data_IF_359058277814
#
_entry.id   IF_359058277814
#
_cell.length_a   1.000
_cell.length_b   1.000
_cell.length_c   1.000
_cell.angle_alpha   90.00
_cell.angle_beta   90.00
_cell.angle_gamma   90.00
#
_symmetry.space_group_name_H-M   'P 1'
#
loop_
_entity.id
_entity.type
_entity.pdbx_description
1 polymer ?
#
# COMPACT_ATOMS: atom_id res chain seq x y z
N UNK A 1 -16.62 -31.43 53.71
CA UNK A 1 -16.57 -30.30 54.00
C UNK A 1 -15.22 -30.23 54.12
N UNK A 2 -14.28 -29.13 53.55
CA UNK A 2 -14.89 -28.39 52.35
C UNK A 2 -13.01 -28.58 51.66
N UNK A 3 -13.52 -28.33 50.35
CA UNK A 3 -12.99 -27.18 49.51
C UNK A 3 -11.39 -26.58 49.43
N UNK A 4 -10.44 -27.58 49.09
CA UNK A 4 -9.44 -27.51 48.52
C UNK A 4 -9.12 -26.93 47.15
N UNK A 5 -10.16 -26.03 46.99
CA UNK A 5 -10.23 -25.08 45.56
C UNK A 5 -8.87 -24.34 45.74
N UNK A 6 -8.21 -25.12 45.47
CA UNK A 6 -6.99 -24.58 44.54
C UNK A 6 -7.21 -23.13 43.96
N UNK A 7 -7.16 -21.77 43.92
CA UNK A 7 -7.31 -20.76 43.40
C UNK A 7 -5.86 -20.61 42.32
N UNK A 8 -5.86 -21.85 41.05
CA UNK A 8 -4.48 -21.19 40.17
C UNK A 8 -4.47 -19.81 40.00
N UNK A 9 -4.15 -18.43 39.99
CA UNK A 9 -4.34 -17.28 39.05
C UNK A 9 -3.98 -18.31 37.99
N UNK A 10 -4.82 -18.43 37.02
CA UNK A 10 -4.76 -18.63 35.35
C UNK A 10 -4.23 -17.20 35.33
N UNK A 11 -3.54 -16.52 35.18
CA UNK A 11 -2.68 -15.09 34.25
C UNK A 11 -3.75 -15.43 32.84
N UNK A 12 -4.88 -14.50 32.68
CA UNK A 12 -5.68 -14.85 31.03
C UNK A 12 -4.77 -14.90 30.05
N UNK A 13 -4.77 -15.49 29.69
CA UNK A 13 -4.11 -15.70 28.65
C UNK A 13 -3.78 -14.48 27.80
N UNK A 14 -2.68 -14.11 27.41
CA UNK A 14 -2.42 -12.46 26.91
C UNK A 14 -3.73 -12.63 25.89
N UNK A 15 -4.21 -11.28 25.58
CA UNK A 15 -5.33 -11.22 25.13
C UNK A 15 -4.66 -11.69 23.46
N UNK A 16 -4.68 -12.28 22.85
CA UNK A 16 -4.53 -13.47 21.76
C UNK A 16 -4.47 -11.39 20.66
N UNK A 17 -3.02 -10.97 20.22
CA UNK A 17 -3.46 -9.87 19.68
C UNK A 17 -4.69 -9.96 18.42
N UNK A 18 -6.15 -9.27 18.11
CA UNK A 18 -6.77 -9.75 17.38
C UNK A 18 -6.36 -9.64 16.17
N UNK A 19 -6.14 -10.40 15.31
CA UNK A 19 -5.74 -10.51 13.52
C UNK A 19 -6.94 -9.20 13.29
N UNK A 20 -5.97 -8.47 12.44
CA UNK A 20 -7.05 -6.92 12.17
C UNK A 20 -7.88 -7.42 11.16
N UNK A 21 -9.20 -7.12 11.55
CA UNK A 21 -10.31 -7.66 11.05
C UNK A 21 -10.46 -7.26 9.45
N UNK A 22 -10.98 -8.01 8.53
CA UNK A 22 -11.40 -7.82 7.24
C UNK A 22 -11.44 -6.68 6.59
N UNK A 23 -12.13 -5.28 7.40
CA UNK A 23 -12.74 -4.25 7.12
C UNK A 23 -11.58 -3.39 7.36
N UNK A 24 -11.04 -3.47 8.84
CA UNK A 24 -9.76 -2.46 9.24
C UNK A 24 -8.79 -3.17 7.91
N UNK A 25 -8.27 -4.14 7.52
CA UNK A 25 -7.09 -4.11 5.90
C UNK A 25 -7.82 -4.00 4.91
N UNK A 26 -9.15 -3.84 4.82
CA UNK A 26 -9.33 -2.98 3.56
C UNK A 26 -9.66 -1.27 3.81
N UNK A 27 -9.81 -0.86 4.69
CA UNK A 27 -9.57 0.67 5.22
C UNK A 27 -8.14 0.55 4.60
N UNK A 28 -7.10 0.05 5.67
CA UNK A 28 -5.72 0.42 6.13
C UNK A 28 -4.98 0.61 4.36
N UNK A 29 -5.97 -0.91 3.40
CA UNK A 29 -5.04 -0.59 2.13
C UNK A 29 -5.28 0.35 1.26
N UNK A 30 -6.93 0.89 1.61
CA UNK A 30 -7.10 1.82 0.85
C UNK A 30 -6.62 2.80 1.24
N UNK A 31 -6.16 3.55 2.29
CA UNK A 31 -5.61 4.60 2.76
C UNK A 31 -4.05 4.49 2.33
N UNK A 32 -3.44 3.18 2.25
CA UNK A 32 -1.69 3.22 1.35
C UNK A 32 -2.38 3.38 0.02
N UNK A 33 -2.94 2.92 -0.40
CA UNK A 33 -3.07 3.01 -2.13
C UNK A 33 -3.20 4.36 -1.86
N UNK A 34 -4.17 5.33 -1.36
CA UNK A 34 -4.10 7.40 -1.64
C UNK A 34 -3.18 7.64 -1.44
N UNK A 35 -2.63 7.24 -0.46
CA UNK A 35 -1.14 8.08 0.03
C UNK A 35 -0.31 7.19 -1.29
N UNK A 36 -0.25 6.39 -1.61
CA UNK A 36 0.52 5.94 -3.06
C UNK A 36 0.30 6.78 -4.20
N UNK A 37 -0.97 6.93 -4.69
CA UNK A 37 -1.38 7.92 -5.74
C UNK A 37 -1.13 9.08 -5.57
N UNK A 38 -1.20 9.71 -4.01
CA UNK A 38 -0.32 11.27 -4.08
C UNK A 38 1.03 11.42 -4.29
N UNK A 39 1.46 10.43 -3.78
CA UNK A 39 3.11 10.41 -4.31
C UNK A 39 3.79 10.48 -5.75
N UNK A 40 2.58 9.32 -6.70
CA UNK A 40 2.95 9.29 -7.90
C UNK A 40 2.48 10.25 -8.20
N UNK A 41 1.52 11.37 -8.08
CA UNK A 41 0.42 12.51 -8.45
C UNK A 41 2.17 14.09 -8.29
N UNK A 42 2.48 13.92 -6.99
CA UNK A 42 3.45 14.94 -7.31
C UNK A 42 4.38 14.79 -7.95
N UNK A 43 5.16 13.23 -8.14
CA UNK A 43 6.13 13.25 -9.06
C UNK A 43 6.00 13.54 -10.32
N UNK A 44 4.92 12.95 -10.97
CA UNK A 44 4.02 13.22 -12.22
C UNK A 44 4.09 15.16 -12.71
N UNK A 45 3.96 15.76 -11.74
CA UNK A 45 3.70 17.15 -11.90
C UNK A 45 4.35 17.45 -12.51
N UNK A 46 5.94 17.65 -11.95
CA UNK A 46 7.03 18.39 -12.84
C UNK A 46 7.15 17.65 -14.29
N UNK A 47 7.24 16.40 -14.31
CA UNK A 47 7.60 15.31 -15.38
C UNK A 47 6.44 16.14 -16.77
N UNK A 48 4.73 16.36 -16.48
CA UNK A 48 4.01 16.52 -17.20
C UNK A 48 4.12 17.72 -17.58
N UNK A 49 4.71 18.67 -16.78
CA UNK A 49 4.96 20.46 -17.06
C UNK A 49 6.35 20.46 -18.15
N UNK A 50 7.47 19.63 -17.80
CA UNK A 50 8.19 19.07 -18.83
C UNK A 50 7.75 18.95 -20.26
N UNK A 51 7.14 18.12 -20.18
CA UNK A 51 6.27 17.57 -21.58
C UNK A 51 5.43 19.05 -22.05
N UNK A 52 4.46 19.54 -21.52
CA UNK A 52 3.61 20.41 -21.64
C UNK A 52 4.39 21.08 -22.45
N UNK A 53 5.62 21.94 -21.71
CA UNK A 53 6.34 23.07 -22.14
C UNK A 53 7.39 22.69 -23.15
N UNK A 54 7.48 21.17 -23.73
CA UNK A 54 8.24 20.66 -25.03
C UNK A 54 9.91 20.93 -24.11
N UNK A 55 10.16 20.71 -22.71
CA UNK A 55 11.44 21.12 -22.52
C UNK A 55 11.94 19.74 -21.61
N UNK A 56 10.91 18.35 -22.03
CA UNK A 56 11.04 17.06 -21.69
C UNK A 56 12.38 16.33 -22.42
N UNK A 57 13.05 15.70 -21.44
CA UNK A 57 14.52 14.86 -21.80
C UNK A 57 13.33 13.59 -21.96
N UNK A 58 14.32 12.35 -23.32
CA UNK A 58 13.55 11.23 -23.32
C UNK A 58 13.43 10.19 -22.07
N UNK A 59 14.22 10.59 -21.22
CA UNK A 59 14.40 9.91 -19.66
C UNK A 59 12.88 10.41 -19.02
N UNK A 60 12.34 11.48 -19.24
CA UNK A 60 11.30 12.00 -18.34
C UNK A 60 9.77 11.38 -18.99
N UNK A 61 9.99 11.57 -20.40
CA UNK A 61 8.97 10.94 -20.94
C UNK A 61 8.77 9.12 -20.66
N UNK A 62 9.92 8.96 -20.36
CA UNK A 62 10.00 7.22 -20.33
C UNK A 62 9.44 7.56 -18.83
N UNK A 63 9.81 8.19 -18.05
CA UNK A 63 9.64 8.00 -16.41
C UNK A 63 8.06 8.02 -15.79
N UNK A 64 7.54 9.16 -16.98
CA UNK A 64 6.55 10.00 -17.00
C UNK A 64 5.16 8.66 -17.29
N UNK A 65 5.31 7.84 -18.30
CA UNK A 65 5.15 6.57 -18.76
C UNK A 65 4.75 5.61 -17.15
N UNK A 66 5.78 5.47 -16.79
CA UNK A 66 6.09 4.46 -15.60
C UNK A 66 5.04 4.85 -14.62
N UNK A 67 5.61 6.19 -14.38
CA UNK A 67 4.43 6.58 -13.28
C UNK A 67 3.00 6.74 -13.64
N UNK A 68 2.55 6.89 -14.95
CA UNK A 68 1.28 6.41 -15.45
C UNK A 68 0.90 5.59 -15.16
N UNK A 69 1.77 4.18 -15.50
CA UNK A 69 0.87 2.66 -15.26
C UNK A 69 1.13 2.25 -14.22
N UNK A 70 2.39 2.30 -13.21
CA UNK A 70 2.18 2.94 -11.62
C UNK A 70 0.60 2.75 -10.96
N UNK A 71 0.12 4.44 -11.09
CA UNK A 71 -1.07 4.77 -11.14
C UNK A 71 -2.17 3.91 -11.32
N UNK A 72 -2.11 3.20 -12.63
CA UNK A 72 -3.35 2.12 -13.19
C UNK A 72 -2.82 1.21 -12.04
N UNK A 73 -2.27 0.63 -12.06
CA UNK A 73 -1.75 -0.34 -11.36
C UNK A 73 -2.51 -0.08 -9.83
N UNK A 74 -1.78 0.88 -9.04
CA UNK A 74 -2.62 1.32 -7.37
C UNK A 74 -4.12 1.37 -7.62
N UNK A 75 -4.45 1.97 -9.21
CA UNK A 75 -6.13 1.92 -9.01
C UNK A 75 -6.96 0.71 -9.06
N UNK A 76 -6.35 -0.62 -9.46
CA UNK A 76 -6.31 -1.66 -10.00
C UNK A 76 -6.12 -2.83 -8.43
N UNK A 77 -5.48 -2.18 -7.30
CA UNK A 77 -5.49 -3.29 -6.31
C UNK A 77 -6.40 -3.85 -5.38
N UNK A 78 -7.35 -3.06 -5.63
CA UNK A 78 -8.55 -3.58 -4.74
C UNK A 78 -9.43 -5.06 -6.12
N UNK A 79 -8.93 -4.97 -6.80
CA UNK A 79 -9.50 -5.95 -8.47
C UNK A 79 -8.49 -7.38 -7.95
N UNK A 80 -7.41 -7.24 -6.77
CA UNK A 80 -6.94 -8.74 -6.92
C UNK A 80 -7.61 -9.26 -6.04
N UNK A 81 -7.23 -10.98 -6.42
CA UNK A 81 -8.16 -12.04 -5.77
C UNK A 81 -7.99 -12.39 -4.14
N UNK A 82 -6.50 -11.68 -3.48
CA UNK A 82 -6.24 -11.61 -2.94
C UNK A 82 -6.63 -10.51 -1.71
N UNK A 83 -6.82 -9.28 -2.24
CA UNK A 83 -7.26 -8.29 -1.65
C UNK A 83 -8.59 -8.57 -0.68
N UNK A 84 -8.56 -7.72 0.56
CA UNK A 84 -7.58 -7.03 1.42
C UNK A 84 -6.17 -7.58 2.14
N UNK A 85 -6.25 -9.17 2.20
CA UNK A 85 -5.43 -9.85 2.80
C UNK A 85 -4.15 -10.31 2.25
N UNK A 86 -3.99 -9.81 1.05
CA UNK A 86 -2.59 -9.72 -0.14
C UNK A 86 -2.95 -9.36 -0.53
N UNK A 87 -1.63 -8.27 -1.12
CA UNK A 87 -1.88 -7.38 -2.09
C UNK A 87 -0.61 -7.31 -2.30
N UNK A 88 -0.72 -7.44 -3.91
CA UNK A 88 0.85 -7.15 -4.63
C UNK A 88 1.06 -5.81 -5.17
N UNK A 89 1.48 -4.82 -4.54
CA UNK A 89 1.63 -3.84 -4.31
C UNK A 89 2.79 -3.30 -5.72
N UNK A 90 2.42 -2.56 -6.60
CA UNK A 90 3.38 -1.79 -7.63
C UNK A 90 4.51 -1.18 -7.40
N UNK A 91 5.45 -1.92 -7.64
CA UNK A 91 7.01 -0.74 -7.08
C UNK A 91 6.93 0.42 -8.10
N UNK A 92 7.53 1.42 -6.96
CA UNK A 92 7.55 2.89 -7.98
C UNK A 92 8.32 3.29 -8.88
N UNK A 93 8.99 3.55 -9.88
CA UNK A 93 9.45 3.57 -11.15
C UNK A 93 11.06 4.42 -10.60
N UNK A 94 10.58 5.39 -9.57
CA UNK A 94 12.38 6.13 -8.84
C UNK A 94 12.93 4.69 -8.41
N UNK A 95 12.70 3.35 -7.56
CA UNK A 95 13.15 2.68 -7.05
C UNK A 95 13.38 1.53 -8.48
N UNK A 96 13.35 1.65 -9.70
CA UNK A 96 14.08 0.85 -10.58
C UNK A 96 15.21 1.11 -10.77
N UNK A 97 16.15 0.73 -10.36
CA UNK A 97 17.48 1.49 -10.76
C UNK A 97 18.03 0.60 -12.21
N UNK A 98 18.28 1.67 -13.07
CA UNK A 98 18.66 1.49 -14.58
C UNK A 98 19.74 0.12 -14.45
N UNK A 99 19.02 -0.93 -14.64
CA UNK A 99 20.21 -2.03 -14.93
C UNK A 99 20.64 -2.20 -16.24
#
# INVERSE_FOLDING_TARGET
MSADEWYTPQTPPDPVALPLSADELDRLAREARDRLLAVAANKMGPLQDAVEEGEDVPDEVALLKLWKQYRIALNRIDKQDGFPQVIDWPVPPDETPNL
#
